data_IF_492796058335
#
_entry.id   IF_492796058335
#
_cell.length_a   1.000
_cell.length_b   1.000
_cell.length_c   1.000
_cell.angle_alpha   90.00
_cell.angle_beta   90.00
_cell.angle_gamma   90.00
#
_symmetry.space_group_name_H-M   'P 1'
#
loop_
_entity.id
_entity.type
_entity.pdbx_description
1 polymer ?
#
# COMPACT_ATOMS: atom_id res chain seq x y z
N UNK A 1 -11.16 -16.81 6.90
CA UNK A 1 -11.80 -16.01 7.32
C UNK A 1 -12.76 -15.13 6.10
N UNK A 2 -13.96 -15.02 6.08
CA UNK A 2 -15.10 -14.73 5.48
C UNK A 2 -14.48 -13.10 4.33
N UNK A 3 -14.59 -13.86 2.81
CA UNK A 3 -14.95 -12.87 2.44
C UNK A 3 -16.05 -11.62 2.40
N UNK A 4 -15.20 -10.52 1.84
CA UNK A 4 -16.35 -9.12 1.92
C UNK A 4 -16.63 -8.83 0.67
N UNK A 5 -18.17 -9.09 0.59
CA UNK A 5 -19.01 -8.74 -1.18
C UNK A 5 -19.87 -7.36 -0.82
N UNK A 6 -20.45 -7.00 -1.45
CA UNK A 6 -21.19 -5.53 -1.64
C UNK A 6 -20.68 -4.65 -1.60
N UNK A 7 -19.68 -4.44 -2.02
CA UNK A 7 -18.43 -3.36 -1.66
C UNK A 7 -18.63 -2.25 -2.69
N UNK A 8 -19.35 -2.53 -4.03
CA UNK A 8 -19.74 -1.72 -5.32
C UNK A 8 -19.99 -0.35 -5.02
N UNK A 9 -21.37 -1.02 -4.84
CA UNK A 9 -22.50 -0.06 -4.32
C UNK A 9 -22.38 1.08 -3.76
N UNK A 10 -21.25 0.79 -2.74
CA UNK A 10 -20.75 1.76 -1.85
C UNK A 10 -19.82 2.50 -2.14
N UNK A 11 -18.85 2.01 -2.65
CA UNK A 11 -17.67 2.91 -3.85
C UNK A 11 -18.52 3.92 -4.82
N UNK A 12 -19.66 3.45 -5.64
CA UNK A 12 -19.57 4.07 -6.45
C UNK A 12 -21.11 4.81 -6.13
N UNK A 13 -21.38 5.25 -4.65
CA UNK A 13 -22.26 5.74 -3.66
C UNK A 13 -22.04 7.27 -4.40
N UNK A 14 -23.19 8.22 -4.78
CA UNK A 14 -23.06 9.80 -4.74
C UNK A 14 -22.17 10.09 -3.69
N UNK A 15 -22.99 10.15 -2.63
CA UNK A 15 -22.44 10.80 -0.82
C UNK A 15 -20.72 10.27 -0.99
N UNK A 16 -20.31 9.07 -1.22
CA UNK A 16 -18.76 8.86 -0.99
C UNK A 16 -18.37 9.66 -1.72
N UNK A 17 -18.89 9.35 -3.02
CA UNK A 17 -17.73 10.20 -4.72
C UNK A 17 -17.51 11.95 -3.98
N UNK A 18 -18.77 12.69 -3.47
CA UNK A 18 -18.51 13.53 -2.77
C UNK A 18 -17.32 13.75 -1.28
N UNK A 19 -17.23 12.52 -0.78
CA UNK A 19 -16.50 12.63 0.36
C UNK A 19 -15.36 12.26 -0.50
N UNK A 20 -14.91 11.54 -0.96
CA UNK A 20 -13.96 11.35 -2.01
C UNK A 20 -13.38 12.37 -2.48
N UNK A 21 -13.87 13.31 -3.05
CA UNK A 21 -13.42 14.56 -3.55
C UNK A 21 -12.99 15.48 -2.30
N UNK A 22 -13.64 15.81 -1.47
CA UNK A 22 -12.91 16.16 -0.27
C UNK A 22 -11.86 16.15 0.63
N UNK A 23 -11.48 14.69 0.47
CA UNK A 23 -10.40 14.00 1.33
C UNK A 23 -9.26 14.40 -0.17
N UNK A 24 -9.64 14.38 -1.52
CA UNK A 24 -9.08 14.49 -2.63
C UNK A 24 -8.26 15.93 -3.04
N UNK A 25 -9.36 16.81 -2.59
CA UNK A 25 -8.54 18.20 -2.22
C UNK A 25 -8.29 18.63 -1.70
N UNK A 26 -7.98 17.87 -0.63
CA UNK A 26 -7.02 18.57 1.15
C UNK A 26 -5.69 18.97 0.45
N UNK A 27 -5.36 19.94 0.65
CA UNK A 27 -3.67 20.36 0.50
C UNK A 27 -3.41 20.76 -1.34
N UNK A 28 -4.58 20.85 -1.59
CA UNK A 28 -4.77 21.15 -3.50
C UNK A 28 -5.70 22.22 -4.08
N UNK A 29 -6.65 22.68 -3.04
CA UNK A 29 -7.71 23.27 -2.97
C UNK A 29 -7.27 24.92 -3.69
N UNK A 30 -5.90 25.38 -4.08
CA UNK A 30 -5.83 26.30 -4.36
C UNK A 30 -5.48 26.22 -5.99
N UNK A 31 -5.13 24.90 -6.57
CA UNK A 31 -4.91 24.38 -7.94
C UNK A 31 -6.37 24.34 -8.88
N UNK A 32 -5.85 25.65 -9.60
CA UNK A 32 -6.99 25.97 -10.74
C UNK A 32 -7.98 24.63 -11.39
N UNK A 33 -7.23 23.09 -11.32
CA UNK A 33 -7.80 22.06 -11.77
C UNK A 33 -8.85 22.10 -10.91
N UNK A 34 -8.46 21.64 -9.46
CA UNK A 34 -9.47 21.41 -8.63
C UNK A 34 -10.62 22.28 -8.38
N UNK A 35 -10.36 23.57 -8.84
CA UNK A 35 -11.17 25.00 -8.02
C UNK A 35 -12.35 24.43 -9.87
N UNK A 36 -11.84 24.39 -10.78
CA UNK A 36 -13.22 24.34 -11.28
C UNK A 36 -14.02 23.01 -11.93
N UNK A 37 -13.16 22.14 -11.31
CA UNK A 37 -14.41 20.46 -10.94
C UNK A 37 -15.02 20.81 -9.83
N UNK A 38 -14.63 22.05 -8.56
CA UNK A 38 -15.51 22.16 -7.61
C UNK A 38 -16.50 23.32 -8.23
N UNK A 39 -16.31 24.29 -9.11
CA UNK A 39 -17.65 25.10 -9.37
C UNK A 39 -18.52 24.26 -10.32
N UNK A 40 -18.60 23.08 -10.41
CA UNK A 40 -19.32 22.26 -11.57
C UNK A 40 -19.27 20.94 -10.73
N UNK A 41 -19.24 20.83 -9.32
CA UNK A 41 -19.06 19.45 -8.82
C UNK A 41 -20.06 18.41 -8.85
N UNK A 42 -21.33 18.49 -9.14
CA UNK A 42 -22.65 17.97 -9.24
C UNK A 42 -22.42 17.09 -10.28
N UNK A 43 -22.34 18.05 -11.21
CA UNK A 43 -21.93 17.31 -13.05
C UNK A 43 -20.75 16.43 -13.19
N UNK A 44 -19.42 16.96 -12.68
CA UNK A 44 -18.26 15.64 -12.66
C UNK A 44 -18.41 14.47 -11.57
N UNK A 45 -19.52 13.98 -10.87
CA UNK A 45 -19.42 13.42 -9.86
C UNK A 45 -20.70 12.46 -10.44
N UNK A 46 -21.57 13.16 -11.30
CA UNK A 46 -22.11 12.24 -12.26
C UNK A 46 -21.92 11.80 -12.92
N UNK A 47 -21.09 12.29 -13.76
CA UNK A 47 -20.45 11.58 -14.96
C UNK A 47 -19.63 10.59 -14.38
N UNK A 48 -18.39 10.85 -13.56
CA UNK A 48 -17.65 9.78 -12.52
C UNK A 48 -18.74 8.50 -12.20
N UNK A 49 -20.16 8.70 -11.80
CA UNK A 49 -20.70 7.42 -11.35
C UNK A 49 -21.18 6.65 -12.48
N UNK A 50 -21.74 7.72 -13.65
CA UNK A 50 -21.96 6.88 -14.67
C UNK A 50 -20.85 6.02 -15.17
N UNK A 51 -19.53 6.69 -15.65
CA UNK A 51 -18.63 5.84 -16.25
C UNK A 51 -18.31 4.72 -15.26
N UNK A 52 -18.25 4.76 -13.94
CA UNK A 52 -17.76 3.46 -13.05
C UNK A 52 -19.14 2.74 -13.44
N UNK A 53 -20.33 2.96 -13.22
CA UNK A 53 -21.52 2.23 -13.18
C UNK A 53 -21.64 0.95 -14.90
N UNK A 54 -21.07 1.92 -15.83
CA UNK A 54 -20.84 1.50 -17.23
C UNK A 54 -19.81 0.87 -17.67
N UNK A 55 -18.83 1.06 -16.78
CA UNK A 55 -17.45 0.31 -17.06
C UNK A 55 -16.46 0.96 -18.00
N UNK A 56 -17.00 2.17 -18.54
CA UNK A 56 -16.06 3.58 -19.09
C UNK A 56 -15.15 3.84 -18.77
N UNK A 57 -15.14 4.05 -17.22
CA UNK A 57 -13.33 4.58 -16.93
C UNK A 57 -12.38 3.49 -17.06
N UNK A 58 -11.57 4.37 -17.37
CA UNK A 58 -9.92 3.91 -17.84
C UNK A 58 -9.33 4.47 -16.23
N UNK A 59 -8.36 4.44 -15.94
CA UNK A 59 -7.01 4.78 -15.68
C UNK A 59 -6.02 5.91 -16.22
N UNK A 60 -6.03 7.23 -16.46
CA UNK A 60 -5.49 8.12 -17.43
C UNK A 60 -4.05 7.79 -17.67
N UNK A 61 -3.29 8.21 -18.57
CA UNK A 61 -2.21 8.13 -18.92
C UNK A 61 -1.25 8.54 -17.63
N UNK A 62 -0.06 8.21 -17.33
CA UNK A 62 0.40 8.81 -16.09
C UNK A 62 1.67 10.00 -16.68
N UNK A 63 1.55 10.68 -16.23
CA UNK A 63 2.78 11.93 -16.23
C UNK A 63 4.06 11.48 -15.37
N UNK A 64 5.10 11.32 -16.25
CA UNK A 64 6.31 11.21 -15.45
C UNK A 64 7.16 12.21 -15.13
N UNK A 65 7.56 12.17 -13.50
CA UNK A 65 8.57 13.17 -13.02
C UNK A 65 9.65 12.34 -12.57
N UNK A 66 10.80 12.66 -12.58
CA UNK A 66 12.00 12.00 -11.88
C UNK A 66 11.91 13.24 -10.69
N UNK A 67 12.50 12.87 -9.64
CA UNK A 67 13.14 12.91 -8.42
C UNK A 67 14.34 12.65 -8.07
N UNK A 68 15.38 13.30 -7.44
CA UNK A 68 16.63 13.05 -7.39
C UNK A 68 16.98 12.78 -5.89
N UNK A 69 16.36 13.47 -4.79
CA UNK A 69 16.27 13.43 -3.70
C UNK A 69 15.43 12.78 -3.05
N UNK A 70 15.87 12.20 -1.74
CA UNK A 70 17.23 11.66 -1.26
C UNK A 70 18.24 10.59 -2.26
N UNK A 71 16.80 9.69 -3.50
CA UNK A 71 17.73 8.83 -4.33
C UNK A 71 16.44 9.34 -5.30
N UNK A 72 17.34 8.98 -6.60
CA UNK A 72 16.27 8.65 -8.07
C UNK A 72 15.92 7.94 -8.08
N UNK A 73 13.93 8.30 -8.61
CA UNK A 73 13.01 7.70 -8.23
C UNK A 73 11.82 8.65 -9.49
N UNK A 74 11.44 7.81 -10.25
CA UNK A 74 10.27 8.02 -11.22
C UNK A 74 9.29 7.92 -10.42
N UNK A 75 8.12 9.58 -10.09
CA UNK A 75 6.77 9.18 -9.87
C UNK A 75 5.96 9.47 -10.67
N UNK A 76 4.76 8.52 -10.86
CA UNK A 76 3.85 8.69 -11.51
C UNK A 76 2.64 9.45 -11.42
N UNK A 77 2.79 10.55 -12.09
CA UNK A 77 1.53 11.52 -11.44
C UNK A 77 -0.16 11.25 -12.42
N UNK A 78 -1.39 10.84 -11.85
CA UNK A 78 -2.23 10.87 -12.51
C UNK A 78 -3.16 12.34 -12.01
N UNK A 79 -3.69 12.50 -13.26
CA UNK A 79 -4.89 13.78 -12.94
C UNK A 79 -5.77 13.72 -11.33
N UNK A 80 -6.21 15.00 -11.10
CA UNK A 80 -6.92 14.95 -10.22
C UNK A 80 -8.46 14.14 -10.44
N UNK A 81 -8.64 14.55 -11.86
CA UNK A 81 -10.08 13.93 -11.92
C UNK A 81 -9.68 12.81 -13.15
N UNK A 82 -10.68 11.94 -13.39
CA UNK A 82 -11.52 11.66 -12.48
C UNK A 82 -10.65 10.25 -11.06
N UNK A 83 -8.76 10.02 -11.67
CA UNK A 83 -8.25 9.32 -11.63
C UNK A 83 -7.81 9.14 -9.29
N UNK A 84 -7.72 10.36 -9.09
CA UNK A 84 -7.70 10.99 -7.66
C UNK A 84 -9.15 10.83 -6.73
N UNK A 85 -9.89 11.07 -7.34
CA UNK A 85 -11.34 10.95 -6.92
C UNK A 85 -11.61 9.13 -6.56
N UNK A 86 -11.55 8.65 -7.60
CA UNK A 86 -11.68 7.30 -7.84
C UNK A 86 -11.06 6.73 -6.30
N UNK A 87 -9.15 6.41 -6.21
CA UNK A 87 -8.86 5.96 -5.27
C UNK A 87 -9.42 6.20 -4.14
N UNK A 88 -9.80 7.48 -3.92
CA UNK A 88 -9.97 8.19 -2.34
C UNK A 88 -12.11 7.51 -2.09
N UNK A 89 -12.85 7.03 -3.12
CA UNK A 89 -13.61 6.46 -3.22
C UNK A 89 -13.51 4.86 -3.03
N UNK A 90 -12.34 4.19 -3.41
CA UNK A 90 -12.39 3.09 -2.91
C UNK A 90 -11.75 2.84 -1.69
N UNK A 91 -10.74 3.84 -1.10
CA UNK A 91 -10.51 3.98 -0.08
C UNK A 91 -11.33 4.11 1.18
N UNK A 92 -12.19 5.02 0.93
CA UNK A 92 -13.34 5.64 2.07
C UNK A 92 -14.02 3.77 2.03
N UNK A 93 -14.18 3.31 1.47
CA UNK A 93 -14.27 1.67 1.59
C UNK A 93 -13.53 0.55 2.29
N UNK A 94 -12.48 0.46 1.78
CA UNK A 94 -11.41 -0.57 1.63
C UNK A 94 -10.57 -0.44 2.62
N UNK A 95 -10.29 0.54 3.13
CA UNK A 95 -9.56 1.11 4.26
C UNK A 95 -9.38 -0.04 5.53
N UNK A 96 -10.83 0.49 6.36
CA UNK A 96 -11.68 -0.63 7.62
C UNK A 96 -11.17 -2.08 7.20
N UNK A 97 -11.19 -2.13 6.08
CA UNK A 97 -11.27 -3.52 5.53
C UNK A 97 -9.99 -4.28 5.75
N UNK A 98 -8.90 -3.23 4.41
CA UNK A 98 -7.83 -3.80 4.79
C UNK A 98 -6.78 -3.47 5.84
N UNK A 99 -7.14 -2.54 6.77
CA UNK A 99 -6.61 -2.19 7.72
C UNK A 99 -6.25 -3.11 8.98
N UNK A 100 -7.92 -3.80 9.45
CA UNK A 100 -7.66 -4.85 9.99
C UNK A 100 -7.06 -6.35 9.72
N UNK A 101 -6.69 -6.46 8.85
CA UNK A 101 -5.57 -7.07 8.40
C UNK A 101 -3.74 -7.07 8.90
N UNK A 102 -4.06 -5.85 8.83
CA UNK A 102 -2.75 -5.47 9.60
C UNK A 102 -1.97 -5.88 10.79
N UNK A 103 -0.80 -6.48 10.53
CA UNK A 103 -0.11 -6.53 12.09
C UNK A 103 -0.11 -5.38 13.14
N UNK A 104 -0.17 -4.89 14.52
CA UNK A 104 -0.50 -4.59 15.06
C UNK A 104 1.11 -3.36 14.95
N UNK A 105 2.41 -4.29 14.78
CA UNK A 105 3.15 -3.32 14.72
C UNK A 105 3.46 -3.09 13.39
N UNK A 106 2.89 -3.01 12.37
CA UNK A 106 3.07 -2.38 10.87
C UNK A 106 2.90 -0.75 10.95
N UNK A 107 3.67 0.11 10.47
CA UNK A 107 3.38 1.38 11.02
C UNK A 107 2.98 2.23 9.90
N UNK A 108 3.76 2.40 8.17
CA UNK A 108 3.23 3.48 7.67
C UNK A 108 1.99 3.08 7.03
N UNK A 109 1.47 4.59 6.20
CA UNK A 109 0.54 4.86 5.88
C UNK A 109 -0.96 4.23 6.70
N UNK A 110 -1.15 4.59 7.45
CA UNK A 110 -2.18 3.55 8.47
C UNK A 110 -2.51 5.02 9.60
N UNK A 111 -3.65 4.82 9.89
CA UNK A 111 -4.45 5.68 10.70
C UNK A 111 -4.16 5.83 12.25
N UNK A 112 -3.23 6.67 13.28
CA UNK A 112 -3.07 6.32 14.18
C UNK A 112 -1.54 5.56 14.73
N UNK A 113 -0.79 5.63 13.03
CA UNK A 113 0.14 4.73 13.56
C UNK A 113 1.46 6.12 12.88
N UNK A 114 2.27 5.77 11.80
CA UNK A 114 3.02 6.92 11.92
C UNK A 114 4.99 6.88 11.87
N UNK A 115 5.69 7.17 11.38
CA UNK A 115 7.38 7.47 11.77
C UNK A 115 7.17 7.29 13.55
N UNK A 116 6.64 8.55 14.21
CA UNK A 116 6.64 8.21 15.28
C UNK A 116 6.49 7.60 16.07
N UNK A 117 5.59 6.62 15.87
CA UNK A 117 5.30 5.80 16.75
C UNK A 117 5.83 4.73 16.15
N UNK A 118 6.42 4.13 14.84
CA UNK A 118 7.23 3.16 14.65
C UNK A 118 8.46 3.54 15.22
N UNK A 119 9.16 4.48 15.28
CA UNK A 119 10.74 5.02 15.59
C UNK A 119 10.88 4.38 17.08
N UNK A 120 9.19 5.18 18.14
CA UNK A 120 9.18 4.90 19.88
C UNK A 120 9.29 3.21 20.03
N UNK A 121 8.43 2.71 19.14
CA UNK A 121 8.44 0.91 19.15
C UNK A 121 9.81 0.64 19.02
N UNK A 122 10.63 1.25 17.57
CA UNK A 122 12.05 0.71 17.93
C UNK A 122 13.03 0.97 19.22
N UNK A 123 13.21 1.94 19.44
CA UNK A 123 13.63 2.35 20.42
C UNK A 123 13.72 1.70 21.42
N UNK A 124 11.91 1.09 21.87
CA UNK A 124 11.97 0.19 23.09
C UNK A 124 12.34 -0.89 23.10
N UNK A 125 12.41 -1.62 21.41
CA UNK A 125 13.36 -2.74 21.52
C UNK A 125 15.13 -3.20 21.29
N UNK A 126 15.35 -1.49 20.54
CA UNK A 126 16.76 -1.44 20.44
C UNK A 126 16.99 -1.61 22.31
N UNK A 127 16.16 -0.78 23.24
CA UNK A 127 16.91 -0.56 24.93
C UNK A 127 16.75 -2.34 25.37
N UNK A 128 15.96 -3.05 24.48
CA UNK A 128 15.08 -4.33 25.33
C UNK A 128 16.31 -5.70 25.05
N UNK A 129 16.99 -5.73 23.92
CA UNK A 129 16.99 -6.69 23.02
C UNK A 129 19.01 -6.56 22.35
N UNK A 130 19.67 -7.31 22.37
CA UNK A 130 21.10 -7.48 22.14
C UNK A 130 21.15 -6.94 20.35
N UNK A 131 21.01 -7.77 19.77
CA UNK A 131 20.62 -7.88 18.28
C UNK A 131 19.36 -7.17 17.48
N UNK A 132 19.76 -6.65 16.83
CA UNK A 132 18.82 -6.27 15.47
C UNK A 132 19.52 -6.67 14.17
N UNK A 133 18.22 -7.45 13.57
CA UNK A 133 18.76 -7.97 11.95
C UNK A 133 17.37 -6.50 11.41
N UNK A 134 18.13 -6.03 10.43
CA UNK A 134 17.59 -4.81 9.41
C UNK A 134 17.27 -4.96 8.34
N UNK A 135 16.14 -5.55 7.59
CA UNK A 135 16.21 -5.83 6.13
C UNK A 135 15.52 -4.72 5.29
N UNK A 136 15.62 -4.99 4.24
CA UNK A 136 15.24 -3.48 3.12
C UNK A 136 14.88 -4.06 1.93
N UNK A 137 14.31 -3.80 1.40
CA UNK A 137 13.63 -4.77 -0.07
C UNK A 137 13.84 -3.58 -1.24
N UNK A 138 14.83 -4.14 -2.02
CA UNK A 138 15.21 -3.45 -3.45
C UNK A 138 14.19 -3.10 -4.16
N UNK A 139 14.17 -2.04 -4.68
CA UNK A 139 13.32 -1.25 -5.58
C UNK A 139 11.80 -2.10 -5.52
N UNK A 140 11.41 -1.52 -4.31
CA UNK A 140 9.98 -2.51 -3.60
C UNK A 140 8.74 -2.05 -4.79
N UNK A 141 8.56 -1.04 -5.14
CA UNK A 141 7.29 -0.45 -5.91
C UNK A 141 7.42 -0.95 -6.98
N UNK A 142 8.38 -1.10 -8.01
CA UNK A 142 8.81 -1.27 -9.07
C UNK A 142 9.16 -2.74 -9.32
N UNK A 143 9.34 -3.29 -8.25
CA UNK A 143 9.55 -5.22 -8.39
C UNK A 143 7.84 -5.81 -7.80
N UNK A 144 6.49 -5.21 -7.67
CA UNK A 144 5.41 -5.77 -7.14
C UNK A 144 5.07 -6.52 -8.34
N UNK A 145 4.61 -7.54 -8.34
CA UNK A 145 3.83 -8.35 -9.31
C UNK A 145 2.36 -8.37 -9.26
N UNK A 146 2.38 -7.54 -10.31
CA UNK A 146 0.66 -7.73 -10.59
C UNK A 146 -0.31 -9.31 -9.56
N UNK A 147 0.04 -10.24 -10.50
CA UNK A 147 -0.81 -11.03 -11.00
C UNK A 147 -0.68 -11.34 -8.93
N UNK A 148 0.43 -11.66 -7.87
CA UNK A 148 0.27 -11.74 -6.64
C UNK A 148 0.00 -11.12 -5.87
N UNK A 149 -0.07 -9.51 -6.36
CA UNK A 149 -1.07 -8.41 -5.47
C UNK A 149 -2.37 -8.52 -5.58
N UNK A 150 -2.91 -9.14 -7.19
CA UNK A 150 -4.31 -9.33 -7.04
C UNK A 150 -5.00 -10.90 -6.48
N UNK A 151 -4.03 -11.72 -6.42
CA UNK A 151 -3.90 -12.80 -5.38
C UNK A 151 -4.22 -12.72 -3.84
N UNK A 152 -3.85 -11.43 -3.67
CA UNK A 152 -3.61 -11.02 -1.97
C UNK A 152 -4.81 -10.65 -2.05
N UNK A 153 -5.32 -9.80 -2.63
CA UNK A 153 -6.31 -8.74 -2.43
C UNK A 153 -7.90 -9.89 -2.46
N UNK A 154 -7.53 -10.74 -3.62
CA UNK A 154 -9.18 -11.35 -3.65
C UNK A 154 -9.20 -12.39 -2.03
N UNK A 155 -7.98 -12.70 -1.17
CA UNK A 155 -8.00 -13.79 0.15
C UNK A 155 -9.14 -12.84 0.99
N UNK A 156 -9.44 -11.54 0.41
CA UNK A 156 -9.95 -10.55 1.65
C UNK A 156 -11.64 -9.69 0.96
N UNK A 157 -11.37 -9.69 -0.60
CA UNK A 157 -12.35 -9.25 -1.58
C UNK A 157 -13.10 -10.26 -2.37
N UNK A 158 -14.20 -10.40 -2.61
CA UNK A 158 -15.43 -11.20 -3.49
C UNK A 158 -15.81 -10.68 -4.55
N UNK A 159 -16.31 -9.04 -4.47
CA UNK A 159 -17.26 -8.04 -4.79
C UNK A 159 -16.61 -8.31 -6.45
N UNK A 160 -17.11 -8.67 -7.09
CA UNK A 160 -16.47 -8.95 -8.80
C UNK A 160 -16.50 -7.48 -9.63
N UNK A 161 -17.13 -6.86 -9.37
CA UNK A 161 -16.85 -5.28 -9.62
C UNK A 161 -16.42 -4.70 -8.96
N UNK A 162 -15.81 -4.24 -7.78
CA UNK A 162 -15.08 -3.96 -7.06
C UNK A 162 -13.68 -4.46 -7.80
N UNK A 163 -13.41 -5.88 -7.73
CA UNK A 163 -12.24 -6.46 -7.98
C UNK A 163 -11.56 -6.33 -9.74
N UNK A 164 -13.13 -5.82 -10.64
CA UNK A 164 -12.11 -5.46 -11.80
C UNK A 164 -12.13 -4.18 -11.80
N UNK A 165 -12.27 -3.00 -11.19
CA UNK A 165 -12.00 -1.96 -10.94
C UNK A 165 -10.21 -1.44 -10.42
N UNK A 166 -10.17 -2.74 -9.39
CA UNK A 166 -8.89 -2.52 -9.00
C UNK A 166 -7.66 -3.49 -9.77
N UNK A 167 -8.10 -3.75 -10.56
CA UNK A 167 -7.14 -4.70 -11.64
C UNK A 167 -7.04 -3.74 -12.72
N UNK A 168 -8.30 -3.35 -12.78
CA UNK A 168 -7.85 -2.19 -14.28
C UNK A 168 -6.57 -1.14 -14.08
N UNK A 169 -6.72 -0.61 -12.20
CA UNK A 169 -5.92 0.04 -11.63
C UNK A 169 -4.77 -0.08 -11.26
N UNK A 170 -4.61 -1.80 -11.01
CA UNK A 170 -2.93 -2.26 -10.91
C UNK A 170 -2.46 -2.41 -12.50
N UNK A 171 -3.35 -2.75 -13.56
CA UNK A 171 -2.97 -3.06 -14.79
C UNK A 171 -2.78 -2.05 -15.53
N UNK A 172 -2.38 -0.53 -15.29
CA UNK A 172 -2.65 0.41 -15.31
C UNK A 172 -1.26 1.08 -15.88
N UNK A 173 -0.33 0.12 -15.37
CA UNK A 173 1.12 0.58 -16.23
C UNK A 173 1.07 -0.79 -16.86
N UNK A 174 1.73 -0.57 -18.18
CA UNK A 174 1.70 -1.53 -18.80
C UNK A 174 3.00 -2.89 -18.89
N UNK A 175 3.27 -3.41 -18.13
CA UNK A 175 4.06 -4.40 -17.48
C UNK A 175 3.62 -5.23 -16.21
N UNK A 176 3.90 -6.71 -16.48
CA UNK A 176 3.70 -7.23 -15.50
C UNK A 176 3.71 -7.45 -13.93
N UNK A 177 4.88 -6.69 -13.46
CA UNK A 177 5.40 -5.64 -12.61
C UNK A 177 5.56 -3.99 -12.22
N UNK A 178 5.28 -3.26 -11.46
CA UNK A 178 5.47 -2.32 -10.67
C UNK A 178 4.05 -1.86 -10.29
N UNK A 179 4.03 -0.86 -8.89
CA UNK A 179 3.00 -0.26 -8.87
C UNK A 179 3.36 1.31 -8.77
N UNK A 180 2.62 1.80 -9.23
CA UNK A 180 3.66 3.69 -10.03
C UNK A 180 3.25 4.41 -8.19
N UNK A 181 4.68 4.69 -8.41
CA UNK A 181 5.15 5.58 -7.17
C UNK A 181 4.31 6.96 -7.03
N UNK A 182 3.92 7.86 -6.45
CA UNK A 182 3.05 8.99 -6.53
C UNK A 182 1.11 8.53 -6.38
N UNK A 183 0.51 7.49 -6.66
CA UNK A 183 -1.06 7.36 -6.27
C UNK A 183 -1.40 6.91 -4.58
N UNK A 184 -2.21 6.98 -4.40
CA UNK A 184 -2.69 7.13 -3.06
C UNK A 184 -2.65 5.35 -2.88
N UNK A 185 -3.56 4.92 -3.80
CA UNK A 185 -3.95 3.19 -3.56
C UNK A 185 -2.31 2.33 -3.94
N UNK A 186 -1.38 3.16 -4.18
CA UNK A 186 -0.65 2.15 -4.75
C UNK A 186 0.32 2.17 -2.89
N UNK A 187 0.46 2.89 -1.97
CA UNK A 187 1.08 2.55 -0.69
C UNK A 187 -0.03 1.53 -0.12
N UNK A 188 -1.18 1.27 -0.09
CA UNK A 188 -2.15 0.48 0.31
C UNK A 188 -1.58 -1.08 -0.20
N UNK A 189 -1.43 -0.82 -1.61
CA UNK A 189 -0.80 -1.86 -2.48
C UNK A 189 0.46 -2.25 -1.79
N UNK A 190 1.71 -1.73 -1.56
CA UNK A 190 2.87 -1.97 -1.16
C UNK A 190 2.34 -3.11 0.51
N UNK A 191 1.86 -1.86 1.38
CA UNK A 191 1.03 -2.97 2.41
C UNK A 191 0.13 -3.76 2.24
N UNK A 192 -0.40 -4.26 1.39
CA UNK A 192 -1.12 -5.66 1.68
C UNK A 192 -0.22 -6.80 1.23
N UNK A 193 0.61 -6.47 -0.25
CA UNK A 193 1.94 -6.98 -0.53
C UNK A 193 3.03 -7.79 0.34
N UNK A 194 3.41 -6.88 1.42
CA UNK A 194 3.98 -7.30 2.20
C UNK A 194 3.56 -7.77 3.44
N UNK A 195 2.12 -7.68 3.61
CA UNK A 195 1.21 -8.45 4.88
C UNK A 195 1.63 -9.72 4.87
N UNK A 196 1.82 -10.27 3.63
CA UNK A 196 2.14 -11.78 3.73
C UNK A 196 3.28 -12.23 3.89
N UNK A 197 4.51 -11.19 4.25
CA UNK A 197 5.81 -11.60 4.67
C UNK A 197 5.34 -11.51 6.55
N UNK A 198 4.81 -10.16 7.14
CA UNK A 198 4.31 -10.23 8.09
C UNK A 198 3.28 -11.21 9.07
N UNK A 199 2.53 -11.91 8.25
CA UNK A 199 2.11 -13.24 8.35
C UNK A 199 2.72 -14.03 8.79
N UNK A 200 3.58 -14.33 7.69
CA UNK A 200 4.44 -15.69 7.30
C UNK A 200 5.62 -15.35 8.98
N UNK A 201 6.26 -14.22 8.93
CA UNK A 201 7.09 -13.54 10.78
C UNK A 201 6.07 -13.79 11.91
N UNK A 202 5.18 -13.57 11.70
CA UNK A 202 4.54 -13.68 12.91
C UNK A 202 3.73 -14.94 13.26
N UNK A 203 2.85 -15.28 12.64
CA UNK A 203 2.14 -16.58 12.53
C UNK A 203 2.66 -17.93 12.38
N UNK A 204 3.73 -17.85 11.43
CA UNK A 204 4.03 -19.62 11.34
C UNK A 204 5.79 -19.86 12.09
N UNK A 205 6.64 -18.21 11.62
CA UNK A 205 7.70 -18.49 12.46
C UNK A 205 7.46 -18.05 13.26
N UNK A 206 6.31 -17.50 14.36
CA UNK A 206 6.22 -16.77 16.23
C UNK A 206 7.62 -16.01 16.56
N UNK A 207 7.44 -15.32 14.92
CA UNK A 207 8.55 -13.76 15.43
C UNK A 207 7.61 -13.06 16.46
N UNK A 208 8.57 -12.70 17.33
CA UNK A 208 7.43 -11.74 18.45
C UNK A 208 7.86 -10.13 18.38
N UNK A 209 9.13 -10.09 18.19
CA UNK A 209 9.98 -8.32 18.01
C UNK A 209 9.99 -8.27 16.85
N UNK A 210 8.85 -8.28 15.68
CA UNK A 210 9.27 -7.31 14.59
C UNK A 210 8.59 -6.16 14.33
N UNK A 211 8.48 -5.30 13.65
CA UNK A 211 8.17 -4.08 13.19
C UNK A 211 8.37 -4.18 11.91
N UNK A 212 7.50 -3.21 10.49
CA UNK A 212 7.70 -2.91 9.36
C UNK A 212 7.11 -1.39 9.42
N UNK A 213 7.95 -0.97 8.58
CA UNK A 213 7.45 0.81 8.13
C UNK A 213 7.88 0.45 6.29
N UNK A 214 6.96 0.66 6.17
CA UNK A 214 6.50 0.32 4.29
C UNK A 214 7.53 -1.36 3.96
N UNK A 215 8.90 -0.72 3.31
CA UNK A 215 9.77 -2.27 2.69
C UNK A 215 10.64 -2.10 3.64
N UNK A 216 10.96 -1.43 4.53
CA UNK A 216 11.78 -1.40 5.87
C UNK A 216 11.37 -2.31 7.16
N UNK A 217 11.72 -3.31 7.52
CA UNK A 217 11.63 -4.46 8.36
C UNK A 217 12.68 -4.62 9.54
N UNK A 218 12.39 -4.71 11.01
CA UNK A 218 13.30 -4.69 11.88
C UNK A 218 12.98 -6.22 12.88
N UNK A 219 13.90 -7.17 13.14
CA UNK A 219 13.36 -8.14 14.29
C UNK A 219 14.38 -7.87 15.04
N UNK A 220 14.30 -8.32 16.17
CA UNK A 220 15.32 -7.77 17.89
C UNK A 220 15.17 -9.27 18.44
N UNK A 221 15.91 -9.95 18.93
CA UNK A 221 16.25 -10.75 19.88
C UNK A 221 17.63 -10.97 20.76
N UNK A 222 17.65 -11.61 21.82
CA UNK A 222 18.99 -11.67 22.58
C UNK A 222 20.04 -12.45 21.77
N UNK A 223 19.41 -13.61 20.79
CA UNK A 223 20.04 -14.66 20.41
C UNK A 223 20.12 -14.32 18.85
N UNK A 224 21.37 -14.01 18.80
CA UNK A 224 22.40 -13.77 17.41
C UNK A 224 22.33 -15.06 16.48
N UNK A 225 21.94 -16.28 16.77
CA UNK A 225 21.92 -17.53 15.90
C UNK A 225 20.65 -17.47 15.29
N UNK A 226 19.60 -17.25 16.15
CA UNK A 226 18.00 -17.17 15.90
C UNK A 226 18.20 -16.31 14.82
N UNK A 227 18.82 -15.16 15.01
CA UNK A 227 18.58 -13.77 13.43
C UNK A 227 19.29 -14.25 12.72
N UNK A 228 20.03 -14.99 12.80
CA UNK A 228 21.00 -15.32 11.00
C UNK A 228 20.09 -16.32 10.92
N UNK A 229 19.37 -17.45 11.26
CA UNK A 229 18.80 -18.39 10.96
C UNK A 229 17.14 -17.46 9.95
N UNK A 230 17.13 -16.82 10.77
CA UNK A 230 15.66 -15.80 10.65
C UNK A 230 16.04 -15.35 9.09
N UNK A 231 17.27 -14.52 9.00
CA UNK A 231 17.46 -13.89 7.58
C UNK A 231 17.59 -14.75 6.69
N UNK A 232 18.25 -15.54 6.82
CA UNK A 232 18.28 -17.12 5.44
C UNK A 232 16.69 -16.98 5.43
N UNK A 233 15.76 -17.95 6.03
CA UNK A 233 14.64 -17.95 6.01
C UNK A 233 13.71 -16.50 4.97
N UNK A 234 14.30 -15.78 5.40
CA UNK A 234 13.01 -14.33 5.61
C UNK A 234 13.17 -14.12 3.52
N UNK A 235 15.18 -14.60 3.30
CA UNK A 235 15.28 -14.42 1.96
C UNK A 235 14.51 -15.25 1.20
N UNK A 236 14.67 -16.44 1.39
CA UNK A 236 13.37 -17.63 0.46
C UNK A 236 12.25 -17.13 0.34
N UNK A 237 11.76 -16.90 1.68
CA UNK A 237 10.51 -16.19 1.10
C UNK A 237 10.42 -15.06 0.41
N UNK A 238 10.90 -14.10 0.77
CA UNK A 238 10.75 -13.45 -0.29
C UNK A 238 11.39 -12.98 -1.56
N UNK A 239 12.29 -14.14 -2.00
CA UNK A 239 12.27 -14.25 -3.63
C UNK A 239 11.65 -15.38 -3.69
N UNK A 240 11.34 -16.12 -3.42
CA UNK A 240 10.38 -17.51 -3.49
C UNK A 240 9.54 -17.43 -3.69
N UNK A 241 8.58 -16.93 -2.52
CA UNK A 241 6.95 -16.29 -2.75
C UNK A 241 6.20 -14.94 -2.77
N UNK A 242 7.34 -14.00 -2.70
CA UNK A 242 6.84 -12.80 -2.96
C UNK A 242 7.42 -12.49 -4.63
N UNK A 243 8.02 -12.71 -5.14
CA UNK A 243 9.08 -12.81 -5.96
C UNK A 243 10.19 -11.04 -5.74
N UNK A 244 10.41 -11.26 -4.42
CA UNK A 244 11.30 -9.80 -4.62
C UNK A 244 12.75 -10.06 -4.20
N UNK A 245 13.49 -9.18 -3.72
CA UNK A 245 14.88 -9.02 -3.71
C UNK A 245 15.15 -8.55 -2.33
N UNK A 246 16.13 -8.76 -1.85
CA UNK A 246 16.55 -7.79 -0.48
C UNK A 246 17.79 -7.35 -1.03
N UNK A 247 17.54 -5.80 -0.39
CA UNK A 247 18.42 -4.79 -0.80
C UNK A 247 19.53 -4.86 0.02
N UNK A 248 19.43 -5.20 1.58
CA UNK A 248 20.09 -5.53 2.44
C UNK A 248 19.63 -6.07 3.86
N UNK A 249 20.35 -6.60 4.12
CA UNK A 249 19.87 -7.98 5.44
C UNK A 249 20.68 -8.08 6.40
N UNK A 250 20.73 -7.05 7.49
CA UNK A 250 22.21 -6.72 8.15
C UNK A 250 21.60 -6.90 9.57
N UNK A 251 22.59 -8.04 9.95
CA UNK A 251 22.31 -8.23 11.79
C UNK A 251 23.47 -6.96 12.23
N UNK A 252 23.75 -6.43 13.48
CA UNK A 252 24.33 -5.80 14.62
C UNK A 252 23.64 -5.63 15.74
N UNK A 253 24.74 -5.26 16.57
CA UNK A 253 24.06 -4.90 18.21
C UNK A 253 23.30 -3.99 18.02
N UNK A 254 22.81 -3.77 19.55
CA UNK A 254 21.50 -2.38 19.62
C UNK A 254 22.29 -1.54 20.60
N UNK A 255 22.91 -2.05 21.57
CA UNK A 255 23.96 -1.17 22.44
C UNK A 255 25.35 -1.27 22.04
#
# INVERSE_FOLDING_TARGET
MKRKGNLWTKIIDKSNLYLAFEKAKRHKSWQRKVKIIEANLDYYIEKLQNDLITGQYKTAEYKLKTIYEPKKRDIYILPFYPDRIVHHAIMNVLEPIWDNRFIYNSYACRKNKGQHKGSIKCMEYTRKFKYCLKCDISKFYPSINHCLLKKVIRKKIKCKKTLNLLDEIIDSVDTPVNVPIGNYLSQWFGNLYLNELDVFLKQKNCVKNYLRYCDDFLLFSDDKTYLNKMAKTINEYVVNILELKLSKCVLFPTA
#
